data_IF_884210147980
#
_entry.id   IF_884210147980
#
_cell.length_a   1.000
_cell.length_b   1.000
_cell.length_c   1.000
_cell.angle_alpha   90.00
_cell.angle_beta   90.00
_cell.angle_gamma   90.00
#
_symmetry.space_group_name_H-M   'P 1'
#
loop_
_entity.id
_entity.type
_entity.pdbx_description
1 polymer ?
#
# COMPACT_ATOMS: atom_id res chain seq x y z
N UNK A 1 -0.43 1.01 -6.83
CA UNK A 1 -2.28 0.25 -6.66
C UNK A 1 -2.87 1.33 -7.88
N UNK A 2 -4.04 1.17 -8.56
CA UNK A 2 -4.49 2.14 -9.02
C UNK A 2 -5.83 2.34 -9.28
N UNK A 3 -6.48 3.59 -8.08
CA UNK A 3 -7.57 3.74 -7.75
C UNK A 3 -8.06 4.53 -8.72
N UNK A 4 -8.90 4.25 -9.43
CA UNK A 4 -9.72 4.91 -10.42
C UNK A 4 -11.49 5.27 -9.70
N UNK A 5 -11.61 6.76 -9.89
CA UNK A 5 -12.64 6.92 -9.04
C UNK A 5 -13.29 7.75 -10.46
N UNK A 6 -14.14 7.06 -11.13
CA UNK A 6 -15.30 7.89 -12.60
C UNK A 6 -16.42 8.44 -11.34
N UNK A 7 -16.87 9.76 -11.87
CA UNK A 7 -18.36 10.18 -11.38
C UNK A 7 -18.49 11.62 -10.96
N UNK A 8 -19.39 12.23 -11.49
CA UNK A 8 -19.28 13.84 -11.72
C UNK A 8 -20.35 14.31 -10.26
N UNK A 9 -19.63 15.04 -9.48
CA UNK A 9 -19.91 16.10 -8.59
C UNK A 9 -18.92 16.79 -7.76
N UNK A 10 -18.83 18.23 -7.56
CA UNK A 10 -17.44 18.85 -7.58
C UNK A 10 -16.59 18.99 -6.27
N UNK A 11 -17.96 18.16 -4.98
CA UNK A 11 -17.30 17.87 -3.97
C UNK A 11 -16.55 16.43 -3.87
N UNK A 12 -17.36 15.54 -4.61
CA UNK A 12 -16.51 14.46 -4.62
C UNK A 12 -15.52 14.12 -5.34
N UNK A 13 -15.44 15.49 -6.27
CA UNK A 13 -14.23 15.52 -7.29
C UNK A 13 -13.16 16.17 -6.23
N UNK A 14 -13.28 16.94 -5.01
CA UNK A 14 -12.69 17.86 -4.32
C UNK A 14 -11.83 16.32 -3.37
N UNK A 15 -12.76 15.58 -2.74
CA UNK A 15 -12.44 14.43 -1.77
C UNK A 15 -11.34 13.80 -2.36
N UNK A 16 -11.82 13.32 -3.84
CA UNK A 16 -10.98 12.54 -4.41
C UNK A 16 -9.67 12.73 -4.70
N UNK A 17 -9.78 14.10 -4.88
CA UNK A 17 -8.19 14.73 -5.67
C UNK A 17 -7.36 14.78 -3.88
N UNK A 18 -7.81 15.20 -2.84
CA UNK A 18 -7.49 14.84 -1.71
C UNK A 18 -7.20 14.06 -1.51
N UNK A 19 -7.55 12.84 -1.13
CA UNK A 19 -7.21 11.13 -0.83
C UNK A 19 -6.09 10.99 -2.11
N UNK A 20 -6.38 10.91 -3.41
CA UNK A 20 -5.24 11.01 -4.56
C UNK A 20 -3.91 11.59 -4.13
N UNK A 21 -3.92 12.85 -3.50
CA UNK A 21 -2.50 13.70 -3.07
C UNK A 21 -2.26 13.19 -1.77
N UNK A 22 -2.81 12.43 -0.72
CA UNK A 22 -2.65 11.91 0.24
C UNK A 22 -1.78 10.88 0.00
N UNK A 23 -2.36 9.52 -0.75
CA UNK A 23 -2.00 8.39 -1.36
C UNK A 23 -1.06 8.62 -1.77
N UNK A 24 -0.44 9.53 -2.64
CA UNK A 24 0.79 10.05 -3.59
C UNK A 24 1.93 10.73 -2.56
N UNK A 25 1.42 11.38 -1.42
CA UNK A 25 2.25 11.79 -0.59
C UNK A 25 3.16 11.03 0.51
N UNK A 26 2.00 9.75 0.61
CA UNK A 26 2.60 8.56 1.44
C UNK A 26 3.81 7.42 1.01
N UNK A 27 3.61 7.18 -0.56
CA UNK A 27 3.73 6.34 -1.40
C UNK A 27 5.48 7.15 -1.42
N UNK A 28 5.49 8.46 -1.27
CA UNK A 28 6.36 9.82 -1.67
C UNK A 28 7.60 9.24 -0.68
N UNK A 29 6.74 8.97 1.07
CA UNK A 29 7.69 8.86 2.61
C UNK A 29 8.05 7.69 2.60
N UNK A 30 7.39 6.78 2.30
CA UNK A 30 7.17 5.48 2.96
C UNK A 30 8.24 4.48 1.77
N UNK A 31 8.68 4.72 0.57
CA UNK A 31 9.16 4.70 -0.90
C UNK A 31 10.90 4.31 -0.59
N UNK A 32 11.32 5.39 0.33
CA UNK A 32 12.66 5.46 0.30
C UNK A 32 12.72 4.87 2.18
N UNK A 33 11.90 4.88 2.76
CA UNK A 33 12.46 3.72 3.76
C UNK A 33 12.37 1.93 3.51
N UNK A 34 11.50 1.58 2.72
CA UNK A 34 11.17 0.53 2.06
C UNK A 34 12.97 0.22 1.19
N UNK A 35 13.23 1.32 0.71
CA UNK A 35 14.45 1.02 -0.47
C UNK A 35 15.52 0.77 0.64
N UNK A 36 16.02 1.96 1.68
CA UNK A 36 16.65 1.61 2.78
C UNK A 36 16.96 0.48 3.32
N UNK A 37 15.85 -0.49 3.71
CA UNK A 37 15.80 -2.17 3.82
C UNK A 37 16.13 -3.15 2.56
N UNK A 38 16.42 -2.47 1.35
CA UNK A 38 16.55 -3.32 -0.21
C UNK A 38 15.08 -4.00 0.02
N UNK A 39 13.69 -3.59 0.15
CA UNK A 39 12.61 -4.26 0.12
C UNK A 39 11.82 -3.45 -0.46
N UNK A 40 10.81 -3.99 -0.97
CA UNK A 40 9.81 -3.49 -1.69
C UNK A 40 8.95 -2.69 -0.73
N UNK A 41 7.95 -1.49 -1.14
CA UNK A 41 7.07 -0.52 -0.45
C UNK A 41 5.87 -1.59 -0.30
N UNK A 42 5.27 -2.67 -0.67
CA UNK A 42 4.16 -3.30 -0.42
C UNK A 42 4.42 -3.64 1.23
N UNK A 43 5.67 -4.47 1.36
CA UNK A 43 6.48 -5.42 2.27
C UNK A 43 6.56 -4.77 3.40
N UNK A 44 7.13 -3.39 3.41
CA UNK A 44 7.08 -2.45 3.80
C UNK A 44 5.69 -2.40 4.64
N UNK A 45 4.31 -1.83 4.09
CA UNK A 45 2.90 -1.75 4.31
C UNK A 45 2.33 -2.85 5.17
N UNK A 46 2.97 -4.04 4.94
CA UNK A 46 2.34 -5.25 5.41
C UNK A 46 2.96 -5.41 7.01
N UNK A 47 4.28 -5.47 6.72
CA UNK A 47 5.43 -5.19 8.28
C UNK A 47 4.91 -4.17 9.17
N UNK A 48 4.45 -3.03 8.70
CA UNK A 48 4.08 -2.45 9.83
C UNK A 48 2.41 -2.63 10.17
N UNK A 49 1.69 -3.01 9.48
CA UNK A 49 -0.04 -3.41 9.99
C UNK A 49 0.34 -4.50 10.93
N UNK A 50 1.56 -5.59 10.71
CA UNK A 50 1.91 -6.82 11.52
C UNK A 50 2.22 -6.12 13.07
N UNK A 51 3.30 -4.96 12.76
CA UNK A 51 3.74 -4.66 14.09
C UNK A 51 3.24 -4.31 15.10
N UNK A 52 1.45 -4.10 14.36
CA UNK A 52 0.49 -3.68 15.77
C UNK A 52 0.23 -4.95 16.54
N UNK A 53 0.19 -4.67 18.21
CA UNK A 53 0.10 -5.94 18.78
C UNK A 53 -1.38 -6.19 18.93
N UNK A 54 -2.59 -5.54 18.23
CA UNK A 54 -3.61 -5.60 18.36
C UNK A 54 -4.02 -6.38 16.89
N UNK A 55 -3.36 -6.79 15.98
CA UNK A 55 -3.65 -6.68 14.87
C UNK A 55 -2.51 -9.10 14.53
N UNK A 56 -3.63 -9.84 14.54
CA UNK A 56 -3.10 -11.20 14.48
C UNK A 56 -3.09 -11.67 12.72
N UNK A 57 -3.80 -11.26 12.18
CA UNK A 57 -3.74 -11.30 10.51
C UNK A 57 -3.55 -10.10 9.13
N UNK A 58 -3.04 -9.98 8.40
CA UNK A 58 -3.36 -9.12 6.68
C UNK A 58 -3.99 -9.32 6.20
N UNK A 59 -5.31 -9.54 5.53
CA UNK A 59 -5.25 -9.83 4.90
C UNK A 59 -5.58 -9.12 2.96
N UNK A 60 -4.26 -9.79 2.40
CA UNK A 60 -3.81 -8.80 0.81
C UNK A 60 -4.77 -9.45 -0.23
N UNK A 61 -5.35 -8.74 -0.60
CA UNK A 61 -6.13 -8.70 -2.35
C UNK A 61 -4.92 -8.76 -3.17
N UNK A 62 -4.65 -10.17 -4.34
CA UNK A 62 -4.22 -10.39 -4.77
C UNK A 62 -4.79 -10.20 -6.38
N UNK A 63 -4.59 -9.60 -7.73
CA UNK A 63 -4.69 -9.66 -8.65
C UNK A 63 -4.31 -10.64 -9.95
N UNK A 64 -2.93 -10.96 -9.73
CA UNK A 64 -2.70 -12.02 -10.32
C UNK A 64 -1.32 -13.42 -9.62
N UNK A 65 -1.18 -13.97 -10.55
CA UNK A 65 0.05 -15.14 -9.54
C UNK A 65 1.22 -14.15 -9.78
N UNK A 66 1.60 -13.09 -10.30
CA UNK A 66 2.79 -12.82 -10.44
C UNK A 66 2.75 -12.20 -8.90
N UNK A 67 2.31 -11.26 -8.61
CA UNK A 67 2.14 -10.58 -7.51
C UNK A 67 1.89 -11.34 -6.22
N UNK A 68 1.58 -12.61 -6.28
CA UNK A 68 1.43 -13.50 -5.52
C UNK A 68 2.53 -14.21 -5.41
N UNK A 69 3.20 -14.36 -6.00
CA UNK A 69 4.56 -14.94 -6.34
C UNK A 69 5.84 -13.71 -5.03
N UNK A 70 5.28 -12.38 -5.49
CA UNK A 70 6.24 -11.54 -4.73
C UNK A 70 6.03 -11.05 -3.24
N UNK A 71 4.65 -11.31 -3.55
CA UNK A 71 4.41 -11.25 -2.05
C UNK A 71 4.82 -12.67 -1.07
N UNK A 72 4.98 -13.81 -1.27
CA UNK A 72 5.56 -15.11 -0.74
C UNK A 72 7.13 -14.50 -0.41
N UNK A 73 7.51 -14.18 -1.80
CA UNK A 73 9.43 -13.90 -1.50
C UNK A 73 9.15 -12.43 -0.16
N UNK A 74 8.49 -11.64 -0.55
CA UNK A 74 8.54 -10.20 0.90
C UNK A 74 7.72 -10.83 2.27
N UNK A 75 7.81 -12.14 2.56
CA UNK A 75 7.08 -12.55 3.71
C UNK A 75 8.01 -12.62 4.95
N UNK A 76 9.20 -12.76 4.59
CA UNK A 76 10.44 -12.72 5.57
C UNK A 76 11.25 -11.40 6.26
N UNK A 77 9.71 -10.30 6.15
CA UNK A 77 10.49 -8.50 6.87
C UNK A 77 10.30 -8.86 8.00
N UNK A 78 9.81 -9.84 9.09
CA UNK A 78 9.85 -10.17 10.53
C UNK A 78 10.58 -11.18 10.93
#
# INVERSE_FOLDING_TARGET
MKVCFVHNTPVLLSLSLFLYTLTVDLERTAQPLAYGHNRKLFELAIAWILAQPAVTDAIVGIRNAREAEQMLMGSNWI
#
